data_IF_000724015002
#
_entry.id   IF_000724015002
#
_cell.length_a   1.000
_cell.length_b   1.000
_cell.length_c   1.000
_cell.angle_alpha   90.00
_cell.angle_beta   90.00
_cell.angle_gamma   90.00
#
_symmetry.space_group_name_H-M   'P 1'
#
loop_
_entity.id
_entity.type
_entity.pdbx_description
1 polymer ?
#
# COMPACT_ATOMS: atom_id res chain seq x y z
N UNK A 1 1.32 -5.91 -2.28
CA UNK A 1 1.49 -4.90 -3.15
C UNK A 1 2.52 -3.76 -2.53
N UNK A 2 3.18 -3.36 -2.84
CA UNK A 2 4.38 -2.34 -1.97
C UNK A 2 3.78 -1.17 -1.56
N UNK A 3 4.23 -0.18 -1.26
CA UNK A 3 3.86 1.56 -0.96
C UNK A 3 4.39 1.99 -1.88
N UNK A 4 4.48 3.17 -1.60
CA UNK A 4 4.75 4.75 -2.34
C UNK A 4 5.97 4.27 -3.11
N UNK A 5 6.79 4.50 -3.81
CA UNK A 5 7.49 4.58 -4.54
C UNK A 5 8.47 3.25 -3.84
N UNK A 6 8.20 2.41 -3.20
CA UNK A 6 8.60 1.24 -3.18
C UNK A 6 9.77 0.61 -3.72
N UNK A 7 10.77 -0.14 -3.30
CA UNK A 7 11.60 -0.57 -4.75
C UNK A 7 10.97 -2.25 -4.30
N UNK A 8 10.51 -2.65 -4.77
CA UNK A 8 9.81 -3.87 -4.83
C UNK A 8 10.43 -5.51 -4.52
N UNK A 9 12.24 -5.32 -5.16
CA UNK A 9 12.86 -6.32 -4.91
C UNK A 9 12.89 -6.44 -3.18
N UNK A 10 13.57 -4.84 -2.27
CA UNK A 10 13.82 -4.94 -1.06
C UNK A 10 12.27 -5.30 -0.43
N UNK A 11 11.17 -4.70 -0.76
CA UNK A 11 9.79 -4.86 0.08
C UNK A 11 10.02 -6.99 -0.03
N UNK A 12 10.03 -7.63 -1.48
CA UNK A 12 10.04 -8.76 -1.28
C UNK A 12 11.16 -9.63 -0.57
N UNK A 13 12.14 -9.01 -0.12
CA UNK A 13 13.34 -9.51 0.71
C UNK A 13 12.12 -9.55 2.63
N UNK A 14 12.03 -8.24 2.59
CA UNK A 14 10.68 -8.21 3.93
C UNK A 14 9.62 -9.12 4.18
N UNK A 15 9.04 -9.52 2.86
CA UNK A 15 8.03 -10.44 2.66
C UNK A 15 8.29 -12.19 2.94
N UNK A 16 9.13 -12.25 2.53
CA UNK A 16 9.65 -13.64 2.07
C UNK A 16 9.26 -14.59 3.09
N UNK A 17 9.17 -14.38 4.33
CA UNK A 17 8.81 -15.45 5.48
C UNK A 17 7.60 -15.86 5.38
N UNK A 18 6.40 -14.95 3.82
CA UNK A 18 5.15 -15.69 4.12
C UNK A 18 5.47 -16.94 2.68
N UNK A 19 6.25 -16.57 1.70
CA UNK A 19 6.64 -18.23 0.88
C UNK A 19 6.46 -19.59 1.43
N UNK A 20 7.14 -18.96 2.75
CA UNK A 20 7.01 -20.41 3.66
C UNK A 20 5.58 -21.13 4.12
N UNK A 21 4.72 -20.73 3.57
CA UNK A 21 3.26 -20.56 3.86
C UNK A 21 2.08 -20.71 2.84
N UNK A 22 2.57 -19.49 1.71
CA UNK A 22 1.59 -19.47 1.12
C UNK A 22 2.49 -18.85 -0.65
N UNK A 23 1.63 -19.23 -1.48
CA UNK A 23 2.27 -19.64 -2.87
C UNK A 23 2.01 -18.00 -2.99
N UNK A 24 3.10 -17.20 -3.28
CA UNK A 24 3.18 -15.24 -3.25
C UNK A 24 3.25 -15.03 -4.56
N UNK A 25 2.36 -13.87 -5.04
CA UNK A 25 2.87 -13.22 -6.11
C UNK A 25 3.26 -11.50 -5.87
N UNK A 26 4.41 -10.97 -6.27
CA UNK A 26 4.47 -9.29 -5.69
C UNK A 26 4.44 -8.78 -6.64
N UNK A 27 3.51 -8.23 -7.47
CA UNK A 27 3.56 -7.16 -8.78
C UNK A 27 4.73 -6.59 -8.17
N UNK A 28 5.09 -6.07 -8.94
CA UNK A 28 6.41 -4.47 -9.18
C UNK A 28 5.49 -3.64 -9.69
N UNK A 29 4.91 -2.36 -9.03
CA UNK A 29 4.72 -1.31 -9.87
C UNK A 29 5.25 -0.54 -10.98
N UNK A 30 4.50 -0.12 -11.98
CA UNK A 30 5.44 0.95 -12.80
C UNK A 30 6.03 1.55 -12.50
N UNK A 31 6.98 2.49 -13.07
CA UNK A 31 8.20 3.51 -11.93
C UNK A 31 8.63 3.29 -11.09
N UNK A 32 9.00 2.02 -10.79
CA UNK A 32 9.06 1.04 -9.42
C UNK A 32 10.70 -0.01 -9.71
N UNK A 33 11.05 0.18 -10.50
CA UNK A 33 11.98 -0.65 -10.87
C UNK A 33 12.76 -0.56 -12.22
N UNK A 34 13.86 -1.25 -12.69
CA UNK A 34 15.01 -0.43 -13.69
C UNK A 34 14.26 -1.03 -14.73
N UNK A 35 13.67 -0.78 -15.78
CA UNK A 35 13.46 -0.56 -16.79
C UNK A 35 11.92 -0.90 -17.14
N UNK A 36 11.28 -0.55 -15.98
CA UNK A 36 9.76 -0.67 -16.03
C UNK A 36 9.69 0.68 -16.60
N UNK A 37 8.07 0.84 -17.66
CA UNK A 37 7.30 1.81 -17.98
C UNK A 37 6.90 2.92 -17.28
N UNK A 38 6.66 4.26 -17.78
CA UNK A 38 6.17 4.46 -16.77
C UNK A 38 4.85 4.26 -16.32
N UNK A 39 4.94 4.96 -14.69
CA UNK A 39 3.34 4.35 -14.13
C UNK A 39 2.28 5.45 -14.61
N UNK A 40 1.18 5.20 -14.52
CA UNK A 40 -0.07 5.94 -15.54
C UNK A 40 -0.95 6.25 -14.43
N UNK A 41 -1.58 4.90 -14.13
CA UNK A 41 -3.04 5.36 -13.18
C UNK A 41 -2.98 3.63 -11.91
N UNK A 42 -3.38 4.21 -11.05
CA UNK A 42 -4.04 2.89 -9.86
C UNK A 42 -5.02 1.96 -11.25
N UNK A 43 -6.15 2.76 -12.27
CA UNK A 43 -6.53 1.86 -12.91
C UNK A 43 -6.07 0.70 -13.95
N UNK A 44 -4.49 1.29 -14.39
CA UNK A 44 -3.85 0.82 -15.22
C UNK A 44 -3.09 -0.23 -14.24
N UNK A 45 -2.63 -0.25 -13.43
CA UNK A 45 -2.16 -1.00 -12.66
C UNK A 45 -2.50 -2.55 -12.05
N UNK A 46 -4.23 -2.14 -11.94
CA UNK A 46 -5.08 -2.76 -11.47
C UNK A 46 -5.37 -4.12 -13.01
N UNK A 47 -5.78 -3.07 -13.79
CA UNK A 47 -5.86 -3.85 -15.24
C UNK A 47 -4.47 -5.22 -15.25
N UNK A 48 -3.51 -4.61 -15.33
CA UNK A 48 -2.17 -5.41 -15.70
C UNK A 48 -2.26 -6.91 -14.61
N UNK A 49 -2.51 -6.58 -13.38
CA UNK A 49 -3.02 -7.52 -12.29
C UNK A 49 -3.94 -8.68 -13.12
N UNK A 50 -5.37 -7.94 -13.17
CA UNK A 50 -6.85 -8.21 -13.54
C UNK A 50 -6.56 -9.29 -14.63
N UNK A 51 -5.52 -8.47 -15.79
CA UNK A 51 -4.97 -9.51 -16.75
C UNK A 51 -4.01 -10.62 -16.54
N UNK A 52 -3.30 -10.51 -15.33
CA UNK A 52 -2.30 -11.81 -14.82
C UNK A 52 -3.08 -12.15 -14.50
N UNK A 53 -3.73 -12.10 -13.35
CA UNK A 53 -4.62 -13.22 -12.81
C UNK A 53 -5.65 -14.21 -13.42
N UNK A 54 -6.25 -13.40 -14.75
CA UNK A 54 -7.08 -14.12 -15.27
C UNK A 54 -6.30 -15.29 -16.05
N UNK A 55 -5.41 -14.50 -16.73
CA UNK A 55 -4.33 -15.93 -17.67
C UNK A 55 -3.81 -16.81 -16.94
N UNK A 56 -3.43 -16.85 -15.73
CA UNK A 56 -2.87 -17.49 -14.85
C UNK A 56 -3.51 -18.22 -13.83
N UNK A 57 -4.80 -18.01 -13.39
CA UNK A 57 -5.45 -18.22 -11.91
C UNK A 57 -6.96 -18.20 -11.86
N UNK A 58 -7.27 -18.10 -13.56
CA UNK A 58 -8.80 -18.35 -13.54
C UNK A 58 -9.67 -17.06 -12.85
N UNK A 59 -9.14 -15.94 -12.86
CA UNK A 59 -9.59 -15.00 -12.35
C UNK A 59 -9.86 -14.73 -10.93
N UNK A 60 -9.12 -15.65 -10.20
CA UNK A 60 -9.14 -15.95 -8.61
C UNK A 60 -7.75 -15.51 -7.61
N UNK A 61 -7.79 -14.90 -6.73
CA UNK A 61 -6.93 -15.56 -6.07
C UNK A 61 -7.33 -15.57 -4.73
N UNK A 62 -6.93 -15.78 -3.77
CA UNK A 62 -7.01 -16.40 -2.10
C UNK A 62 -7.21 -15.38 -1.42
N UNK A 63 -5.93 -14.25 -1.68
CA UNK A 63 -5.64 -12.92 -0.94
C UNK A 63 -5.12 -12.19 -1.63
N UNK A 64 -5.71 -10.86 -0.97
CA UNK A 64 -4.73 -9.64 -1.37
C UNK A 64 -4.02 -9.05 -0.17
N UNK A 65 -2.78 -8.57 -0.28
CA UNK A 65 -2.55 -7.66 0.81
C UNK A 65 -1.53 -6.64 -0.02
N UNK A 66 -1.90 -5.07 1.06
CA UNK A 66 -1.27 -4.25 0.62
C UNK A 66 -1.11 -2.67 1.52
N UNK A 67 0.05 -2.34 1.75
CA UNK A 67 0.45 -1.47 2.85
C UNK A 67 0.72 0.01 2.01
N UNK A 68 0.08 0.49 2.88
CA UNK A 68 0.17 2.32 2.44
C UNK A 68 -0.57 2.80 0.64
N UNK A 69 0.03 2.98 0.02
CA UNK A 69 -0.56 3.11 -1.64
C UNK A 69 -0.54 2.11 -1.66
N UNK A 70 -0.17 1.18 -1.71
CA UNK A 70 -0.31 -0.74 -2.42
C UNK A 70 -2.01 -0.82 -2.15
N UNK A 71 -2.49 -0.58 -0.15
CA UNK A 71 -3.72 -0.85 0.44
C UNK A 71 -4.69 -0.06 -0.52
N UNK A 72 -4.44 1.15 -1.13
CA UNK A 72 -5.00 1.87 -1.37
C UNK A 72 -5.55 1.20 -2.91
N UNK A 73 -3.93 0.74 -4.23
CA UNK A 73 -4.33 -0.18 -5.19
C UNK A 73 -5.15 -0.95 -4.94
N UNK A 74 -5.02 -1.94 -4.05
CA UNK A 74 -6.00 -2.78 -3.63
C UNK A 74 -7.36 -2.80 -3.80
N UNK A 75 -7.65 -1.84 -2.75
CA UNK A 75 -8.85 -1.38 -2.50
C UNK A 75 -9.75 -1.04 -4.18
N UNK A 76 -9.03 -0.50 -4.90
CA UNK A 76 -9.39 -0.03 -6.27
C UNK A 76 -9.64 -1.54 -7.00
N UNK A 77 -8.57 -2.70 -6.79
CA UNK A 77 -9.00 -4.15 -7.59
C UNK A 77 -10.24 -4.29 -6.99
N UNK A 78 -10.45 -4.70 -5.74
CA UNK A 78 -11.65 -4.93 -5.18
C UNK A 78 -12.91 -4.34 -5.64
N UNK A 79 -12.57 -3.02 -5.74
CA UNK A 79 -13.96 -1.79 -6.07
C UNK A 79 -14.35 -2.37 -7.91
N UNK A 80 -13.23 -2.73 -8.39
CA UNK A 80 -13.65 -3.07 -9.97
C UNK A 80 -14.09 -4.57 -10.20
N UNK A 81 -13.97 -5.47 -9.16
CA UNK A 81 -14.88 -6.84 -9.04
C UNK A 81 -14.64 -7.31 -10.53
N UNK A 82 -13.59 -7.60 -11.28
CA UNK A 82 -12.90 -8.11 -12.61
C UNK A 82 -12.35 -9.26 -11.99
N UNK A 83 -11.91 -9.82 -10.75
CA UNK A 83 -11.42 -10.76 -10.40
C UNK A 83 -12.09 -11.06 -8.93
N UNK A 84 -11.97 -12.20 -8.55
CA UNK A 84 -12.68 -12.91 -7.35
C UNK A 84 -11.36 -12.91 -6.24
N UNK A 85 -11.62 -12.07 -5.35
CA UNK A 85 -10.73 -12.44 -4.12
C UNK A 85 -11.39 -12.74 -2.89
N UNK A 86 -10.52 -13.92 -2.25
CA UNK A 86 -11.62 -14.29 -0.88
C UNK A 86 -11.15 -13.39 0.43
N UNK A 87 -10.06 -12.92 0.34
CA UNK A 87 -9.64 -11.54 1.40
C UNK A 87 -8.87 -10.91 1.07
N UNK A 88 -9.31 -9.98 1.69
CA UNK A 88 -7.86 -8.43 1.61
C UNK A 88 -7.60 -8.09 3.00
N UNK A 89 -6.33 -7.65 3.48
CA UNK A 89 -5.80 -6.64 3.81
C UNK A 89 -4.92 -5.59 3.57
N UNK A 90 -5.72 -4.29 3.58
CA UNK A 90 -5.24 -3.32 3.78
C UNK A 90 -5.12 -2.47 4.92
N UNK A 91 -3.37 -2.08 4.96
CA UNK A 91 -2.62 -1.76 5.99
C UNK A 91 -2.58 -0.07 5.68
N UNK A 92 -2.83 0.60 6.66
CA UNK A 92 -2.16 1.70 6.36
C UNK A 92 -3.02 2.77 5.40
N UNK A 93 -3.96 2.26 4.98
CA UNK A 93 -4.81 3.06 3.59
C UNK A 93 -5.04 4.33 3.44
N UNK A 94 -4.82 4.64 2.19
CA UNK A 94 -4.87 6.26 2.51
C UNK A 94 -5.80 6.78 1.24
N UNK A 95 -7.32 6.68 1.77
CA UNK A 95 -8.46 7.00 1.01
C UNK A 95 -8.96 8.69 0.99
N UNK A 96 -8.09 9.51 1.98
CA UNK A 96 -8.24 10.64 1.93
C UNK A 96 -7.85 11.95 1.46
N UNK A 97 -8.59 12.23 0.39
CA UNK A 97 -8.07 12.91 -0.86
C UNK A 97 -7.92 14.03 -0.29
N UNK A 98 -6.42 14.42 0.10
CA UNK A 98 -5.73 15.53 0.34
C UNK A 98 -5.44 16.84 -0.47
N UNK A 99 -5.96 16.50 -2.42
CA UNK A 99 -5.61 17.55 -3.13
C UNK A 99 -4.60 17.53 -3.73
N UNK A 100 -4.34 18.15 -5.00
CA UNK A 100 -3.31 18.41 -5.83
C UNK A 100 -2.38 19.08 -5.31
N UNK A 101 -2.47 20.32 -4.24
CA UNK A 101 -1.12 21.32 -3.54
C UNK A 101 -0.79 20.17 -2.99
N UNK A 102 -1.23 19.22 -1.89
CA UNK A 102 -0.18 18.27 -1.51
C UNK A 102 0.34 17.41 -2.07
N UNK A 103 -0.01 16.99 -3.18
CA UNK A 103 0.72 16.24 -4.16
C UNK A 103 1.88 17.51 -4.85
N UNK A 104 1.60 18.00 -5.41
CA UNK A 104 2.89 18.81 -5.83
C UNK A 104 4.08 19.59 -4.85
N UNK A 105 3.30 19.32 -3.45
CA UNK A 105 4.44 19.79 -2.30
C UNK A 105 5.37 18.38 -2.16
N UNK A 106 4.61 17.08 -1.86
CA UNK A 106 5.49 16.02 -1.62
C UNK A 106 6.28 16.09 -3.24
N UNK A 107 5.69 15.66 -4.00
CA UNK A 107 6.59 15.50 -5.49
C UNK A 107 7.82 16.66 -5.29
N UNK A 108 7.86 17.74 -5.25
CA UNK A 108 9.09 18.69 -5.05
C UNK A 108 9.77 18.27 -3.66
N UNK A 109 9.11 17.55 -2.67
CA UNK A 109 10.30 17.08 -1.13
C UNK A 109 10.88 15.68 -1.89
N UNK A 110 10.18 14.96 -2.93
CA UNK A 110 10.65 13.64 -3.27
C UNK A 110 11.41 13.77 -4.31
N UNK A 111 11.56 14.57 -4.97
CA UNK A 111 12.54 15.10 -6.09
C UNK A 111 13.78 15.33 -5.83
N UNK A 112 13.26 16.29 -4.85
CA UNK A 112 14.72 17.01 -3.74
C UNK A 112 15.79 15.73 -2.87
N UNK A 113 14.78 14.32 -2.43
CA UNK A 113 15.65 13.64 -2.04
C UNK A 113 15.95 12.60 -2.82
N UNK A 114 15.27 12.78 -3.96
CA UNK A 114 16.07 11.47 -4.95
C UNK A 114 17.44 12.42 -5.51
N UNK A 115 17.58 13.82 -5.94
CA UNK A 115 18.51 14.24 -5.77
C UNK A 115 19.82 14.71 -5.26
N UNK A 116 19.46 14.42 -3.96
CA UNK A 116 20.87 14.55 -2.83
C UNK A 116 20.55 12.83 -2.40
N UNK A 117 20.53 11.82 -3.09
CA UNK A 117 20.56 10.68 -3.19
C UNK A 117 19.95 9.83 -2.08
N UNK A 118 18.98 9.88 -1.89
CA UNK A 118 17.85 9.38 -1.00
C UNK A 118 17.89 10.04 0.78
N UNK A 119 18.92 11.21 0.62
CA UNK A 119 18.99 11.63 1.91
C UNK A 119 17.80 12.81 2.03
N UNK A 120 17.31 12.91 3.43
CA UNK A 120 16.42 13.69 4.22
C UNK A 120 16.72 15.21 4.12
N UNK A 121 16.54 16.37 3.52
CA UNK A 121 16.74 17.50 4.23
C UNK A 121 16.46 17.77 5.70
N UNK A 122 17.38 18.23 6.71
CA UNK A 122 17.48 18.18 8.42
C UNK A 122 15.62 18.93 8.24
N UNK A 123 15.24 19.92 7.85
CA UNK A 123 13.96 20.21 8.31
C UNK A 123 12.69 18.97 8.08
N UNK A 124 13.03 17.93 7.22
CA UNK A 124 12.30 17.16 6.61
C UNK A 124 11.77 16.15 8.15
N UNK A 125 13.21 15.70 8.45
CA UNK A 125 13.38 15.27 9.59
C UNK A 125 12.08 15.44 10.68
N UNK A 126 12.22 16.99 10.91
CA UNK A 126 11.37 17.77 11.83
C UNK A 126 9.70 17.35 11.66
N UNK A 127 9.51 17.66 10.23
CA UNK A 127 8.20 17.16 9.70
C UNK A 127 7.41 15.72 9.93
N UNK A 128 8.44 14.66 9.41
CA UNK A 128 8.78 13.49 9.85
C UNK A 128 8.44 13.00 11.10
N UNK A 129 8.84 13.82 12.39
CA UNK A 129 8.60 13.72 13.27
C UNK A 129 7.37 13.98 13.83
N UNK A 130 6.90 15.17 13.32
CA UNK A 130 5.25 15.70 13.89
C UNK A 130 4.83 14.85 13.72
N UNK A 131 4.94 14.40 12.02
CA UNK A 131 3.84 12.95 11.21
C UNK A 131 3.93 11.67 11.85
N UNK A 132 4.89 11.72 13.55
CA UNK A 132 4.49 10.47 14.11
C UNK A 132 6.00 9.39 13.42
N UNK A 133 6.76 9.96 13.01
CA UNK A 133 7.55 8.72 12.10
C UNK A 133 8.91 9.52 13.07
N UNK A 134 9.29 8.63 13.35
CA UNK A 134 10.46 8.19 14.49
C UNK A 134 11.89 8.39 13.57
N UNK A 135 12.77 8.36 14.51
CA UNK A 135 14.49 8.44 13.40
C UNK A 135 14.50 6.77 12.79
N UNK A 136 13.94 5.85 14.16
CA UNK A 136 14.00 4.51 14.30
C UNK A 136 13.31 3.96 12.82
N UNK A 137 12.32 5.38 12.24
CA UNK A 137 11.03 4.44 11.58
C UNK A 137 12.04 5.22 9.82
N UNK A 138 12.91 5.44 9.72
CA UNK A 138 13.22 6.11 8.33
C UNK A 138 14.56 5.01 7.61
N UNK A 139 14.17 3.52 8.16
CA UNK A 139 14.42 2.62 7.36
C UNK A 139 13.49 2.29 6.17
N UNK A 140 12.06 3.16 6.45
CA UNK A 140 11.25 2.54 5.22
C UNK A 140 11.64 3.50 4.16
N UNK A 141 12.12 4.60 4.32
CA UNK A 141 12.90 5.41 2.70
C UNK A 141 14.52 4.65 2.51
N UNK A 142 14.59 3.68 3.05
CA UNK A 142 15.93 2.74 2.09
C UNK A 142 14.91 1.98 0.92
N UNK A 143 13.82 1.67 1.24
CA UNK A 143 13.05 1.02 0.46
C UNK A 143 12.11 1.58 -0.65
N UNK A 144 12.43 3.30 -0.76
CA UNK A 144 12.14 3.95 -1.82
C UNK A 144 12.86 3.66 -2.89
N UNK A 145 12.31 3.57 -4.28
CA UNK A 145 12.78 3.68 -5.78
C UNK A 145 13.21 4.81 -6.05
N UNK A 146 14.49 5.61 -6.08
CA UNK A 146 14.85 6.59 -5.76
C UNK A 146 15.21 7.01 -7.71
N UNK A 147 15.16 6.16 -8.04
CA UNK A 147 15.43 5.92 -9.36
C UNK A 147 14.39 5.98 -10.47
N UNK A 148 12.51 6.10 -10.13
CA UNK A 148 12.03 6.37 -10.45
C UNK A 148 12.00 7.63 -11.75
N UNK A 149 11.56 7.81 -12.55
CA UNK A 149 11.16 8.82 -13.35
C UNK A 149 10.77 10.40 -13.27
N UNK A 150 10.52 11.46 -13.31
CA UNK A 150 9.74 12.66 -12.64
C UNK A 150 8.61 12.28 -13.60
N UNK A 151 8.26 12.00 -14.36
CA UNK A 151 6.99 11.48 -14.66
C UNK A 151 6.29 10.41 -13.48
N UNK A 152 6.93 9.43 -13.63
CA UNK A 152 6.46 8.43 -12.85
C UNK A 152 6.04 8.69 -11.43
N UNK A 153 6.91 9.67 -11.15
CA UNK A 153 6.99 10.26 -9.19
C UNK A 153 5.78 11.16 -9.49
N UNK A 154 5.31 11.98 -10.24
CA UNK A 154 4.49 12.92 -10.16
C UNK A 154 3.04 12.51 -10.34
N UNK A 155 3.20 11.84 -11.36
CA UNK A 155 1.35 10.77 -11.46
C UNK A 155 1.52 10.15 -10.65
N UNK A 156 2.24 9.09 -9.80
CA UNK A 156 2.11 8.21 -8.42
C UNK A 156 1.72 9.05 -7.50
N UNK A 157 2.44 10.07 -7.32
CA UNK A 157 2.36 11.18 -5.87
C UNK A 157 0.82 11.88 -6.28
N UNK A 158 0.44 12.40 -7.28
CA UNK A 158 -1.03 13.05 -7.77
C UNK A 158 -2.34 11.91 -7.12
N UNK A 159 -1.71 10.94 -8.22
CA UNK A 159 -3.35 9.68 -8.14
C UNK A 159 -3.35 9.28 -6.66
N UNK A 160 -1.98 8.63 -5.85
CA UNK A 160 -2.37 8.89 -4.35
C UNK A 160 -2.90 10.09 -3.56
N UNK A 161 -2.62 11.36 -4.02
CA UNK A 161 -3.20 12.52 -2.85
C UNK A 161 -4.37 12.68 -3.06
N UNK A 162 -5.03 12.21 -4.60
CA UNK A 162 -5.89 12.87 -5.28
C UNK A 162 -7.40 11.62 -5.06
N UNK A 163 -6.86 10.47 -5.05
CA UNK A 163 -7.84 9.11 -4.69
C UNK A 163 -8.79 9.18 -3.96
N UNK A 164 -9.97 8.58 -4.67
CA UNK A 164 -11.20 8.76 -3.83
C UNK A 164 -12.08 7.19 -3.81
N UNK A 165 -12.66 6.89 -2.40
CA UNK A 165 -12.67 5.63 -2.44
C UNK A 165 -14.12 5.31 -3.66
N UNK A 166 -13.55 4.26 -4.39
CA UNK A 166 -14.23 3.62 -5.48
C UNK A 166 -15.88 2.94 -4.86
N UNK A 167 -16.68 3.36 -5.18
CA UNK A 167 -17.75 3.03 -4.27
C UNK A 167 -18.43 1.80 -5.08
N UNK A 168 -17.57 1.29 -6.19
CA UNK A 168 -17.73 0.07 -6.63
C UNK A 168 -17.38 -1.49 -5.98
N UNK A 169 -16.64 -1.01 -4.78
CA UNK A 169 -16.14 -2.33 -3.55
C UNK A 169 -17.22 -2.43 -2.78
N UNK A 170 -18.62 -1.59 -2.49
CA UNK A 170 -19.73 -2.42 -2.08
C UNK A 170 -20.30 -3.62 -2.92
N UNK A 171 -20.08 -3.97 -4.10
CA UNK A 171 -20.20 -4.79 -4.79
C UNK A 171 -19.35 -6.21 -4.87
N UNK A 172 -18.03 -6.02 -4.00
CA UNK A 172 -17.10 -7.60 -3.64
C UNK A 172 -17.81 -7.97 -2.39
N UNK A 173 -18.07 -9.66 -2.54
CA UNK A 173 -17.88 -10.12 -1.05
C UNK A 173 -16.45 -10.01 -0.45
N UNK A 174 -15.73 -10.23 -1.01
CA UNK A 174 -14.27 -9.94 -0.36
C UNK A 174 -14.43 -9.64 0.89
N UNK A 175 -13.90 -10.73 2.36
CA UNK A 175 -13.42 -10.24 3.59
C UNK A 175 -12.46 -9.22 3.38
N UNK A 176 -12.70 -8.29 4.07
CA UNK A 176 -11.46 -6.71 4.53
C UNK A 176 -11.30 -6.84 5.91
N UNK A 177 -9.97 -6.77 5.41
CA UNK A 177 -8.91 -6.79 7.21
C UNK A 177 -8.36 -5.18 7.01
N UNK A 178 -9.12 -4.21 7.72
CA UNK A 178 -8.56 -2.54 7.43
C UNK A 178 -7.50 -2.85 8.66
N UNK A 179 -6.01 -2.64 8.62
CA UNK A 179 -5.14 -2.43 9.57
C UNK A 179 -4.25 -0.98 9.55
N UNK A 180 -3.95 -0.62 10.52
CA UNK A 180 -3.55 1.00 10.97
C UNK A 180 -2.93 0.91 12.23
N UNK A 181 -1.93 1.45 12.60
CA UNK A 181 -1.08 2.36 13.68
C UNK A 181 -2.25 2.88 14.14
N UNK A 182 -2.37 3.28 15.63
CA UNK A 182 -3.15 4.07 16.56
C UNK A 182 -2.96 5.46 16.46
N UNK A 183 -0.99 6.14 15.72
CA UNK A 183 -1.36 7.19 15.65
C UNK A 183 -1.26 7.70 14.41
N UNK A 184 -1.90 6.54 13.59
CA UNK A 184 -2.00 7.06 11.76
C UNK A 184 -3.68 7.80 12.13
N UNK A 185 -3.70 8.88 12.02
CA UNK A 185 -5.00 9.85 11.93
C UNK A 185 -4.99 9.57 10.37
N UNK A 186 -4.91 9.62 9.32
CA UNK A 186 -5.56 9.46 8.13
C UNK A 186 -6.28 8.11 7.62
N UNK A 187 -4.92 7.40 8.10
CA UNK A 187 -5.35 6.00 7.98
C UNK A 187 -7.16 5.40 8.06
N UNK A 188 -6.75 6.02 9.50
CA UNK A 188 -8.54 5.77 10.63
C UNK A 188 -9.58 6.45 10.13
N UNK A 189 -8.74 8.10 9.08
CA UNK A 189 -9.98 8.26 8.29
C UNK A 189 -10.41 7.89 7.23
N UNK A 190 -9.64 7.22 6.55
CA UNK A 190 -9.87 6.45 5.77
C UNK A 190 -10.65 4.90 5.46
N UNK A 191 -10.59 4.20 6.91
CA UNK A 191 -10.96 3.52 7.56
C UNK A 191 -12.60 3.43 7.63
N UNK A 192 -12.72 4.64 8.35
CA UNK A 192 -14.01 5.18 8.65
C UNK A 192 -14.79 5.72 7.20
N UNK A 193 -14.03 5.90 5.75
CA UNK A 193 -14.67 6.11 4.59
C UNK A 193 -14.73 4.89 4.43
N UNK A 194 -14.19 4.01 3.79
CA UNK A 194 -14.76 2.78 3.20
C UNK A 194 -15.68 1.55 3.76
N UNK A 195 -15.29 1.62 5.48
CA UNK A 195 -16.54 1.31 5.94
C UNK A 195 -17.62 1.20 5.85
N UNK A 196 -17.96 2.68 4.95
CA UNK A 196 -19.50 2.68 4.50
C UNK A 196 -20.16 1.92 3.26
N UNK A 197 -18.85 0.96 2.67
CA UNK A 197 -19.23 0.15 1.57
C UNK A 197 -18.91 -0.80 1.20
N UNK A 198 -18.00 -1.38 2.91
CA UNK A 198 -17.93 -2.83 3.02
C UNK A 198 -18.74 -3.56 3.49
N UNK A 199 -19.22 -4.91 2.95
CA UNK A 199 -20.48 -5.61 3.27
C UNK A 199 -19.68 -6.47 4.96
N UNK A 200 -18.22 -6.84 4.66
CA UNK A 200 -17.65 -7.83 5.80
C UNK A 200 -16.49 -7.30 5.81
N UNK A 201 -15.96 -7.12 7.01
CA UNK A 201 -14.78 -6.55 7.62
C UNK A 201 -14.45 -6.34 8.55
N UNK A 202 -12.97 -6.33 8.95
CA UNK A 202 -12.57 -6.50 10.62
C UNK A 202 -11.64 -5.14 10.63
N UNK A 203 -11.17 -4.71 11.52
CA UNK A 203 -10.29 -3.53 12.03
C UNK A 203 -9.31 -3.84 13.07
N UNK A 204 -7.84 -3.90 12.54
CA UNK A 204 -6.93 -4.11 13.58
C UNK A 204 -6.50 -2.77 13.80
N UNK A 205 -6.12 -2.35 15.07
CA UNK A 205 -5.42 -0.88 15.41
C UNK A 205 -4.24 -1.02 16.31
N UNK A 206 -3.36 -1.10 15.54
CA UNK A 206 -2.01 -1.11 16.95
C UNK A 206 -2.08 -0.27 17.91
N UNK A 207 -2.02 0.16 19.07
CA UNK A 207 -1.53 1.35 20.17
C UNK A 207 -0.78 1.78 20.30
N UNK A 208 -0.01 3.07 20.03
CA UNK A 208 1.08 3.92 19.79
C UNK A 208 2.23 3.65 18.70
N UNK A 209 1.74 2.38 17.73
CA UNK A 209 2.31 2.79 16.34
C UNK A 209 1.76 4.07 15.53
N UNK A 210 2.70 3.88 14.66
CA UNK A 210 2.99 5.04 13.66
C UNK A 210 2.72 4.40 12.50
N UNK A 211 3.05 4.58 11.09
CA UNK A 211 2.48 4.36 9.81
C UNK A 211 3.86 3.26 9.58
N UNK A 212 3.81 1.88 8.77
CA UNK A 212 4.44 0.90 8.73
C UNK A 212 5.69 0.37 9.92
N UNK A 213 5.03 0.76 11.01
CA UNK A 213 5.64 0.33 12.43
C UNK A 213 5.70 -0.72 13.20
N UNK A 214 4.52 -1.84 12.01
CA UNK A 214 4.26 -2.95 12.44
C UNK A 214 5.37 -3.60 11.89
N UNK A 215 5.10 -3.07 10.52
CA UNK A 215 6.21 -4.14 9.07
C UNK A 215 6.95 -3.89 9.42
N UNK A 216 7.96 -2.62 9.76
CA UNK A 216 9.50 -2.29 9.90
C UNK A 216 9.98 -2.83 11.07
N UNK A 217 9.08 -2.68 12.39
CA UNK A 217 10.05 -2.67 13.11
C UNK A 217 9.42 -3.92 14.19
N UNK A 218 8.63 -4.68 14.03
CA UNK A 218 7.90 -5.61 14.70
C UNK A 218 7.31 -6.54 13.06
N UNK A 219 8.78 -6.73 12.25
CA UNK A 219 8.28 -7.69 10.95
C UNK A 219 7.69 -9.23 11.71
N UNK A 220 8.61 -10.14 12.10
CA UNK A 220 8.22 -11.16 12.52
C UNK A 220 6.43 -11.29 13.13
N UNK A 221 6.62 -10.56 14.00
CA UNK A 221 4.89 -10.92 14.66
C UNK A 221 3.79 -10.01 13.63
N UNK A 222 4.47 -9.08 13.00
CA UNK A 222 3.69 -9.01 11.50
C UNK A 222 3.27 -9.90 10.58
N UNK A 223 4.08 -10.18 10.03
CA UNK A 223 4.21 -11.72 8.97
C UNK A 223 3.54 -12.69 9.98
N UNK A 224 3.56 -13.05 10.93
CA UNK A 224 2.24 -14.12 11.49
C UNK A 224 1.18 -13.86 11.60
N UNK A 225 0.87 -12.08 12.52
CA UNK A 225 -0.58 -11.67 12.48
C UNK A 225 -0.89 -11.58 10.84
N UNK A 226 -0.28 -12.07 9.41
CA UNK A 226 -0.51 -11.71 8.19
C UNK A 226 -1.33 -13.58 7.88
N UNK A 227 -0.57 -14.04 8.33
CA UNK A 227 -0.48 -15.94 8.58
C UNK A 227 -2.08 -16.39 9.36
N UNK A 228 -1.89 -15.62 10.25
CA UNK A 228 -3.05 -15.78 11.85
C UNK A 228 -4.30 -15.19 10.52
N UNK A 229 -4.16 -14.13 10.43
CA UNK A 229 -5.62 -13.78 9.62
C UNK A 229 -5.89 -14.46 8.17
N UNK A 230 -5.06 -14.30 7.70
CA UNK A 230 -5.68 -15.32 6.15
C UNK A 230 -5.65 -16.78 6.42
N UNK A 231 -5.16 -17.77 7.30
CA UNK A 231 -5.44 -18.97 7.59
C UNK A 231 -6.82 -19.41 8.00
N UNK A 232 -7.42 -18.17 8.82
CA UNK A 232 -8.57 -18.10 9.73
C UNK A 232 -9.68 -17.66 8.58
N UNK A 233 -9.38 -17.00 7.67
CA UNK A 233 -10.37 -16.63 6.39
C UNK A 233 -10.51 -17.93 5.88
N UNK A 234 -9.52 -18.88 5.27
CA UNK A 234 -10.15 -20.10 4.80
C UNK A 234 -10.75 -20.76 5.11
N UNK A 235 -11.30 -20.77 6.79
CA UNK A 235 -12.02 -21.70 7.51
C UNK A 235 -13.30 -21.42 7.46
N UNK A 236 -13.85 -20.31 6.79
CA UNK A 236 -14.97 -19.66 6.43
C UNK A 236 -15.84 -19.98 5.26
#
# INVERSE_FOLDING_TARGET
MHGMLCDWEKFHELLKPLDEAFFTIYPAMDGCYDGSPDFISFADECEQIEQYVTGHFGGKLDAVWGASQGATLMSELLARNNIKVDAGILDGIYLAHQGKWCADCSYNIFLKMQQNGGEFPGFLRIICALMGLGKDDMGEFSLLYWKSSRSSMRTNLLENYTYRVNPGIAASDTKVYLWCGGKEPYARKSHRMIKKYLKNYEETVWPGMGHGKMLFSYTDQYMENIKETLLAAEKI
#
